data_IF_676644267603
#
_entry.id   IF_676644267603
#
_cell.length_a   1.000
_cell.length_b   1.000
_cell.length_c   1.000
_cell.angle_alpha   90.00
_cell.angle_beta   90.00
_cell.angle_gamma   90.00
#
_symmetry.space_group_name_H-M   'P 1'
#
loop_
_entity.id
_entity.type
_entity.pdbx_description
1 polymer ?
2 non-polymer ?
3 non-polymer ?
4 water ?
#
# COMPACT_ATOMS: atom_id res chain seq x y z
N UNK A 1 2.05 15.79 -10.16
CA UNK A 1 1.39 15.64 -8.86
C UNK A 1 -0.13 15.58 -8.93
N UNK A 2 -0.72 14.85 -7.97
CA UNK A 2 -2.13 14.50 -7.98
C UNK A 2 -2.69 14.72 -6.57
N UNK A 3 -3.97 15.06 -6.48
CA UNK A 3 -4.60 15.27 -5.18
C UNK A 3 -5.20 13.95 -4.70
N UNK A 4 -4.86 13.54 -3.48
CA UNK A 4 -5.42 12.33 -2.90
C UNK A 4 -6.81 12.65 -2.37
N UNK A 5 -7.74 11.68 -2.31
CA UNK A 5 -7.50 10.30 -2.78
C UNK A 5 -7.44 10.16 -4.29
N UNK A 6 -6.69 9.16 -4.74
CA UNK A 6 -6.49 8.88 -6.16
C UNK A 6 -6.66 7.39 -6.42
N UNK A 7 -7.39 7.06 -7.49
CA UNK A 7 -7.51 5.67 -7.92
C UNK A 7 -6.69 5.48 -9.19
N UNK A 8 -5.71 4.57 -9.12
CA UNK A 8 -4.93 4.18 -10.29
C UNK A 8 -5.59 2.95 -10.92
N UNK A 9 -6.09 3.05 -12.18
CA UNK A 9 -6.64 1.89 -12.86
C UNK A 9 -5.58 0.81 -13.09
N UNK A 10 -5.99 -0.44 -12.85
CA UNK A 10 -5.17 -1.60 -13.15
C UNK A 10 -5.97 -2.47 -14.11
N UNK A 11 -6.02 -2.12 -15.42
CA UNK A 11 -6.90 -2.80 -16.38
C UNK A 11 -6.53 -4.27 -16.56
N UNK A 12 -7.52 -5.15 -16.39
CA UNK A 12 -7.29 -6.59 -16.47
C UNK A 12 -6.55 -7.11 -15.24
N UNK A 13 -6.50 -6.27 -14.19
CA UNK A 13 -5.97 -6.68 -12.91
C UNK A 13 -4.44 -6.74 -12.92
N UNK A 14 -3.88 -7.37 -11.89
CA UNK A 14 -2.43 -7.44 -11.73
C UNK A 14 -1.95 -8.80 -12.22
N UNK A 15 -0.63 -8.91 -12.39
CA UNK A 15 0.00 -10.10 -12.92
C UNK A 15 1.42 -10.17 -12.38
N UNK A 16 1.99 -11.37 -12.13
CA UNK A 16 3.37 -11.47 -11.70
C UNK A 16 4.34 -10.69 -12.60
N UNK A 17 5.28 -10.01 -11.93
CA UNK A 17 6.33 -9.22 -12.55
C UNK A 17 5.82 -7.82 -12.89
N UNK A 18 4.61 -7.49 -12.39
CA UNK A 18 4.10 -6.12 -12.42
C UNK A 18 4.66 -5.37 -11.21
N UNK A 19 5.30 -4.21 -11.47
CA UNK A 19 5.91 -3.41 -10.42
C UNK A 19 5.20 -2.06 -10.36
N UNK A 20 4.54 -1.79 -9.23
CA UNK A 20 3.83 -0.53 -9.06
C UNK A 20 4.69 0.39 -8.19
N UNK A 21 4.90 1.63 -8.66
CA UNK A 21 5.71 2.61 -7.95
C UNK A 21 4.83 3.81 -7.58
N UNK A 22 4.81 4.12 -6.28
CA UNK A 22 4.12 5.29 -5.77
C UNK A 22 5.17 6.24 -5.19
N UNK A 23 5.20 7.48 -5.71
CA UNK A 23 6.10 8.51 -5.23
C UNK A 23 5.27 9.62 -4.59
N UNK A 24 5.75 10.11 -3.44
CA UNK A 24 5.09 11.20 -2.77
C UNK A 24 5.95 11.74 -1.63
N UNK A 25 5.36 12.67 -0.87
CA UNK A 25 5.95 13.18 0.36
C UNK A 25 4.92 13.01 1.47
N UNK A 26 5.37 12.51 2.62
CA UNK A 26 4.51 12.40 3.79
C UNK A 26 4.29 13.79 4.36
N UNK A 27 3.04 14.11 4.71
CA UNK A 27 2.73 15.42 5.28
C UNK A 27 3.39 15.57 6.65
N UNK A 28 3.64 16.83 7.10
CA UNK A 28 4.44 17.05 8.32
C UNK A 28 3.82 16.48 9.58
N UNK A 29 2.49 16.41 9.62
CA UNK A 29 1.78 15.97 10.82
C UNK A 29 1.01 14.69 10.52
N UNK A 30 1.63 13.77 9.79
CA UNK A 30 0.87 12.64 9.23
C UNK A 30 0.42 11.67 10.32
N UNK A 31 -0.79 11.12 10.14
CA UNK A 31 -1.33 10.09 11.02
C UNK A 31 -1.39 8.73 10.33
N UNK A 32 -1.67 8.70 9.01
CA UNK A 32 -1.93 7.44 8.33
C UNK A 32 -1.74 7.57 6.83
N UNK A 33 -1.42 6.43 6.20
CA UNK A 33 -1.35 6.29 4.75
C UNK A 33 -2.03 4.97 4.42
N UNK A 34 -2.67 4.88 3.25
CA UNK A 34 -3.24 3.60 2.83
C UNK A 34 -3.13 3.41 1.31
N UNK A 35 -2.69 2.20 0.94
CA UNK A 35 -2.84 1.66 -0.40
C UNK A 35 -3.92 0.58 -0.35
N UNK A 36 -4.87 0.62 -1.29
CA UNK A 36 -5.94 -0.36 -1.35
C UNK A 36 -6.01 -0.96 -2.75
N UNK A 37 -5.54 -2.22 -2.88
CA UNK A 37 -5.72 -2.98 -4.11
C UNK A 37 -7.09 -3.62 -4.07
N UNK A 38 -7.96 -3.23 -5.01
CA UNK A 38 -9.38 -3.53 -4.92
C UNK A 38 -9.79 -4.52 -6.00
N UNK A 39 -10.64 -5.46 -5.60
CA UNK A 39 -11.41 -6.29 -6.53
C UNK A 39 -12.88 -5.99 -6.29
N UNK A 40 -13.43 -5.07 -7.10
CA UNK A 40 -14.75 -4.52 -6.81
C UNK A 40 -14.74 -3.88 -5.42
N UNK A 41 -15.71 -4.28 -4.58
CA UNK A 41 -15.80 -3.77 -3.22
C UNK A 41 -14.80 -4.45 -2.29
N UNK A 42 -14.23 -5.59 -2.70
CA UNK A 42 -13.26 -6.28 -1.86
C UNK A 42 -11.92 -5.55 -1.94
N UNK A 43 -11.17 -5.60 -0.84
CA UNK A 43 -9.82 -5.09 -0.82
C UNK A 43 -8.87 -6.29 -0.71
N UNK A 44 -8.20 -6.60 -1.82
CA UNK A 44 -7.28 -7.73 -1.87
C UNK A 44 -6.09 -7.49 -0.95
N UNK A 45 -5.59 -6.24 -0.93
CA UNK A 45 -4.41 -5.91 -0.16
C UNK A 45 -4.51 -4.45 0.28
N UNK A 46 -4.67 -4.28 1.60
CA UNK A 46 -4.66 -2.99 2.27
C UNK A 46 -3.33 -2.85 3.00
N UNK A 47 -2.55 -1.83 2.61
CA UNK A 47 -1.25 -1.53 3.19
C UNK A 47 -1.39 -0.19 3.90
N UNK A 48 -1.25 -0.19 5.24
CA UNK A 48 -1.74 0.90 6.07
C UNK A 48 -0.70 1.28 7.13
N UNK A 49 0.32 2.11 6.79
CA UNK A 49 1.18 2.73 7.80
C UNK A 49 0.38 3.63 8.73
N UNK A 50 0.54 3.39 10.04
CA UNK A 50 -0.07 4.21 11.08
C UNK A 50 1.03 4.82 11.94
N UNK A 51 1.01 6.15 12.04
CA UNK A 51 2.09 6.89 12.68
C UNK A 51 1.86 7.04 14.18
N UNK A 52 0.61 6.91 14.62
CA UNK A 52 0.28 7.01 16.04
C UNK A 52 -0.90 6.10 16.32
N UNK A 53 -0.59 4.81 16.44
CA UNK A 53 -1.50 3.83 17.00
C UNK A 53 -1.02 3.50 18.41
N UNK A 54 -1.74 4.00 19.41
CA UNK A 54 -1.35 3.86 20.81
C UNK A 54 0.08 4.38 20.99
N UNK A 55 0.36 5.53 20.34
CA UNK A 55 1.65 6.21 20.45
C UNK A 55 2.82 5.39 19.89
N UNK A 56 2.52 4.51 18.93
CA UNK A 56 3.52 3.68 18.27
C UNK A 56 3.33 3.80 16.76
N UNK A 57 4.40 3.51 16.02
CA UNK A 57 4.34 3.47 14.56
C UNK A 57 4.34 2.01 14.12
N UNK A 58 3.37 1.66 13.26
CA UNK A 58 3.16 0.28 12.88
C UNK A 58 2.65 0.24 11.43
N UNK A 59 2.99 -0.85 10.73
CA UNK A 59 2.37 -1.16 9.45
C UNK A 59 1.30 -2.22 9.67
N UNK A 60 0.07 -1.92 9.23
CA UNK A 60 -1.03 -2.87 9.27
C UNK A 60 -1.38 -3.27 7.84
N UNK A 61 -1.42 -4.58 7.59
CA UNK A 61 -1.86 -5.11 6.30
C UNK A 61 -3.07 -6.03 6.51
N UNK A 62 -4.01 -6.01 5.56
CA UNK A 62 -5.21 -6.81 5.70
C UNK A 62 -5.94 -6.92 4.36
N UNK A 63 -7.00 -7.73 4.36
CA UNK A 63 -7.88 -7.96 3.23
C UNK A 63 -9.31 -7.72 3.70
N UNK A 64 -10.15 -7.15 2.84
CA UNK A 64 -11.55 -6.93 3.14
C UNK A 64 -12.39 -7.76 2.16
N UNK A 65 -13.22 -8.66 2.70
CA UNK A 65 -14.08 -9.52 1.92
C UNK A 65 -15.52 -9.34 2.38
N UNK A 66 -16.43 -9.08 1.45
CA UNK A 66 -17.84 -8.89 1.77
C UNK A 66 -17.98 -7.85 2.88
N UNK A 67 -17.16 -6.80 2.76
CA UNK A 67 -17.24 -5.62 3.61
C UNK A 67 -16.71 -5.89 5.01
N UNK A 68 -16.04 -7.04 5.22
CA UNK A 68 -15.48 -7.38 6.53
C UNK A 68 -13.97 -7.51 6.43
N UNK A 69 -13.26 -6.83 7.35
CA UNK A 69 -11.81 -6.97 7.46
C UNK A 69 -11.47 -8.32 8.09
N UNK A 70 -10.38 -8.92 7.59
CA UNK A 70 -9.90 -10.20 8.07
C UNK A 70 -8.81 -10.06 9.12
N UNK A 71 -7.94 -11.06 9.17
CA UNK A 71 -6.83 -11.14 10.12
C UNK A 71 -5.73 -10.16 9.72
N UNK A 72 -5.34 -9.27 10.64
CA UNK A 72 -4.30 -8.30 10.36
C UNK A 72 -2.93 -8.96 10.43
N UNK A 73 -2.06 -8.57 9.49
CA UNK A 73 -0.64 -8.85 9.54
C UNK A 73 0.08 -7.53 9.86
N UNK A 74 0.80 -7.49 10.99
CA UNK A 74 1.43 -6.28 11.46
C UNK A 74 2.96 -6.39 11.39
N UNK A 75 3.60 -5.25 11.09
CA UNK A 75 5.04 -5.12 11.06
C UNK A 75 5.44 -3.92 11.94
N UNK A 76 6.47 -4.10 12.76
CA UNK A 76 7.00 -3.01 13.57
C UNK A 76 7.96 -2.14 12.75
N UNK A 77 8.58 -2.73 11.73
CA UNK A 77 9.53 -2.01 10.89
C UNK A 77 8.78 -0.88 10.19
N UNK A 78 9.24 0.35 10.38
CA UNK A 78 8.48 1.51 9.93
C UNK A 78 9.42 2.48 9.22
N UNK A 79 9.50 2.41 7.87
CA UNK A 79 10.48 3.20 7.13
C UNK A 79 10.12 4.64 6.79
N UNK A 80 8.91 5.07 7.15
CA UNK A 80 8.42 6.38 6.78
C UNK A 80 8.75 7.38 7.88
N UNK A 81 8.80 8.65 7.47
CA UNK A 81 8.99 9.77 8.38
C UNK A 81 8.11 10.92 7.92
N UNK A 82 7.47 11.59 8.87
CA UNK A 82 6.68 12.77 8.58
C UNK A 82 7.53 13.81 7.85
N UNK A 83 6.97 14.41 6.81
CA UNK A 83 7.64 15.49 6.10
C UNK A 83 8.55 15.02 4.96
N UNK A 84 8.82 13.71 4.86
CA UNK A 84 9.89 13.24 3.98
C UNK A 84 9.35 12.59 2.70
N UNK A 85 10.08 12.77 1.58
CA UNK A 85 9.73 12.09 0.32
C UNK A 85 9.94 10.58 0.42
N UNK A 86 9.03 9.80 -0.16
CA UNK A 86 9.09 8.36 -0.10
C UNK A 86 8.85 7.77 -1.50
N UNK A 87 9.25 6.51 -1.62
CA UNK A 87 8.90 5.67 -2.75
C UNK A 87 8.41 4.33 -2.21
N UNK A 88 7.14 3.99 -2.50
CA UNK A 88 6.62 2.66 -2.23
C UNK A 88 6.59 1.90 -3.56
N UNK A 89 7.19 0.71 -3.55
CA UNK A 89 7.12 -0.18 -4.69
C UNK A 89 6.45 -1.48 -4.25
N UNK A 90 5.44 -1.87 -5.03
CA UNK A 90 4.73 -3.11 -4.82
C UNK A 90 5.01 -3.99 -6.04
N UNK A 91 5.71 -5.10 -5.79
CA UNK A 91 5.98 -6.09 -6.82
C UNK A 91 4.98 -7.22 -6.67
N UNK A 92 4.23 -7.48 -7.75
CA UNK A 92 3.31 -8.61 -7.75
C UNK A 92 4.09 -9.88 -8.09
N UNK A 93 4.11 -10.82 -7.15
CA UNK A 93 4.68 -12.14 -7.40
C UNK A 93 3.56 -13.17 -7.50
N UNK A 94 3.86 -14.42 -7.94
CA UNK A 94 2.83 -15.44 -8.05
C UNK A 94 2.05 -15.74 -6.77
N UNK A 95 2.73 -15.68 -5.61
CA UNK A 95 2.11 -16.05 -4.35
C UNK A 95 1.97 -14.90 -3.36
N UNK A 96 2.54 -13.73 -3.64
CA UNK A 96 2.41 -12.64 -2.69
C UNK A 96 2.67 -11.29 -3.36
N UNK A 97 2.26 -10.24 -2.66
CA UNK A 97 2.69 -8.90 -2.95
C UNK A 97 3.98 -8.68 -2.15
N UNK A 98 5.00 -8.11 -2.80
CA UNK A 98 6.24 -7.75 -2.13
C UNK A 98 6.32 -6.22 -2.09
N UNK A 99 6.61 -5.67 -0.90
CA UNK A 99 6.67 -4.22 -0.73
C UNK A 99 8.10 -3.82 -0.32
N UNK A 100 8.63 -2.82 -1.04
CA UNK A 100 9.87 -2.17 -0.67
C UNK A 100 9.62 -0.66 -0.56
N UNK A 101 10.22 -0.03 0.45
CA UNK A 101 10.11 1.41 0.62
C UNK A 101 11.52 2.00 0.56
N UNK A 102 11.70 3.02 -0.30
CA UNK A 102 12.97 3.70 -0.45
C UNK A 102 14.07 2.68 -0.76
N UNK A 103 13.73 1.71 -1.62
CA UNK A 103 14.64 0.69 -2.14
C UNK A 103 15.05 -0.36 -1.09
N UNK A 104 14.34 -0.43 0.04
CA UNK A 104 14.61 -1.45 1.04
C UNK A 104 13.40 -2.36 1.18
N UNK A 105 13.62 -3.68 1.14
CA UNK A 105 12.55 -4.63 1.32
C UNK A 105 11.86 -4.38 2.66
N UNK A 106 10.52 -4.39 2.65
CA UNK A 106 9.75 -4.15 3.87
C UNK A 106 8.99 -5.41 4.28
N UNK A 107 8.15 -5.94 3.40
CA UNK A 107 7.31 -7.07 3.75
C UNK A 107 6.80 -7.80 2.52
N UNK A 108 6.25 -9.00 2.74
CA UNK A 108 5.50 -9.69 1.71
C UNK A 108 4.17 -10.16 2.31
N UNK A 109 3.13 -10.13 1.47
CA UNK A 109 1.76 -10.38 1.86
C UNK A 109 1.18 -11.44 0.93
N UNK A 110 0.90 -12.62 1.47
CA UNK A 110 0.38 -13.74 0.71
C UNK A 110 -0.99 -13.36 0.12
N UNK A 111 -1.21 -13.77 -1.14
CA UNK A 111 -2.48 -13.53 -1.80
C UNK A 111 -3.60 -14.33 -1.15
N UNK A 112 -4.56 -13.61 -0.56
CA UNK A 112 -5.79 -14.18 -0.05
C UNK A 112 -6.85 -14.17 -1.14
N UNK A 113 -6.94 -13.04 -1.87
CA UNK A 113 -7.74 -12.94 -3.08
C UNK A 113 -6.94 -13.56 -4.22
N UNK A 114 -7.51 -14.58 -4.87
CA UNK A 114 -6.78 -15.42 -5.82
C UNK A 114 -6.89 -14.85 -7.23
N UNK A 115 -7.95 -14.11 -7.53
CA UNK A 115 -8.21 -13.64 -8.88
C UNK A 115 -7.45 -12.34 -9.13
N UNK A 116 -6.14 -12.47 -9.39
CA UNK A 116 -5.25 -11.33 -9.61
C UNK A 116 -5.75 -10.49 -10.78
N UNK A 117 -6.31 -11.13 -11.81
CA UNK A 117 -6.70 -10.39 -13.00
C UNK A 117 -8.05 -9.69 -12.81
N UNK A 118 -8.56 -9.67 -11.57
CA UNK A 118 -9.75 -8.90 -11.24
C UNK A 118 -9.45 -7.81 -10.21
N UNK A 119 -8.18 -7.68 -9.81
CA UNK A 119 -7.75 -6.64 -8.89
C UNK A 119 -7.42 -5.41 -9.73
N UNK A 120 -8.46 -4.61 -10.02
CA UNK A 120 -8.44 -3.72 -11.17
C UNK A 120 -8.35 -2.24 -10.78
N UNK A 121 -8.15 -1.93 -9.49
CA UNK A 121 -7.94 -0.55 -9.09
C UNK A 121 -7.02 -0.50 -7.87
N UNK A 122 -6.18 0.54 -7.82
CA UNK A 122 -5.36 0.83 -6.65
C UNK A 122 -5.76 2.19 -6.10
N UNK A 123 -6.34 2.20 -4.90
CA UNK A 123 -6.67 3.43 -4.21
C UNK A 123 -5.49 3.89 -3.34
N UNK A 124 -5.17 5.18 -3.44
CA UNK A 124 -4.09 5.79 -2.67
C UNK A 124 -4.70 6.91 -1.84
N UNK A 125 -4.55 6.82 -0.51
CA UNK A 125 -5.18 7.79 0.38
C UNK A 125 -4.29 8.09 1.59
N UNK A 126 -4.67 9.13 2.33
CA UNK A 126 -4.03 9.45 3.60
C UNK A 126 -3.21 10.73 3.51
N UNK A 127 -2.25 10.84 4.43
CA UNK A 127 -1.62 12.10 4.76
C UNK A 127 -0.34 12.27 3.95
N UNK A 128 -0.50 12.35 2.62
CA UNK A 128 0.62 12.47 1.70
C UNK A 128 0.32 13.54 0.65
N UNK A 129 1.39 14.04 0.06
CA UNK A 129 1.34 14.68 -1.25
C UNK A 129 1.77 13.64 -2.28
N UNK A 130 0.88 13.35 -3.24
CA UNK A 130 1.14 12.32 -4.23
C UNK A 130 1.80 12.96 -5.45
N UNK A 131 3.00 12.47 -5.77
CA UNK A 131 3.78 12.97 -6.90
C UNK A 131 3.45 12.18 -8.16
N UNK A 132 3.46 10.84 -8.04
CA UNK A 132 3.08 10.01 -9.18
C UNK A 132 2.76 8.58 -8.75
N UNK A 133 2.01 7.90 -9.63
CA UNK A 133 1.64 6.51 -9.44
C UNK A 133 1.60 5.84 -10.80
N UNK A 134 2.46 4.82 -11.00
CA UNK A 134 2.60 4.18 -12.28
C UNK A 134 3.05 2.74 -12.08
N UNK A 135 3.12 1.97 -13.18
CA UNK A 135 3.66 0.63 -13.09
C UNK A 135 4.39 0.28 -14.39
N UNK A 136 5.19 -0.77 -14.31
CA UNK A 136 5.86 -1.36 -15.45
C UNK A 136 5.96 -2.86 -15.20
N UNK A 137 6.40 -3.60 -16.22
CA UNK A 137 6.68 -5.02 -16.09
C UNK A 137 8.20 -5.19 -16.00
N UNK A 138 8.67 -5.95 -14.99
CA UNK A 138 10.09 -6.19 -14.80
C UNK A 138 10.50 -7.43 -15.60
X LIG B 1 -5.78 3.91 9.79
X LIG B 1 -7.14 4.67 9.95
X LIG B 1 -8.15 5.23 10.03
X LIG C 1 -9.13 -12.33 4.87
X LIG C 1 -8.81 -13.01 6.27
X LIG C 1 -8.57 -13.46 7.32
X LIG D 1 -7.35 10.99 1.39
X LIG D 1 -7.57 10.95 2.94
X LIG D 1 -7.72 10.89 4.09
X LIG E 1 -9.39 -1.67 13.09
X LIG E 1 -10.01 2.70 6.12
X LIG E 1 -8.81 3.16 6.55
X LIG E 1 -11.10 -3.26 11.98
X LIG E 1 -9.17 -0.55 12.20
X LIG E 1 -9.42 -0.79 10.75
X LIG E 1 -10.75 -3.83 13.33
X LIG E 1 -8.17 6.37 4.74
X LIG E 1 -6.09 5.59 5.64
X LIG E 1 -8.37 2.29 7.51
X LIG E 1 -6.73 -2.26 13.63
X LIG E 1 -7.73 -2.61 14.61
X LIG E 1 -8.95 -1.68 14.48
X LIG E 1 -9.71 -3.00 12.57
X LIG E 1 -9.41 0.49 9.93
X LIG E 1 -9.47 0.17 8.45
X LIG E 1 -9.31 1.38 7.61
X LIG E 1 -10.30 1.61 6.79
X LIG E 1 -8.11 4.35 6.01
X LIG E 1 -8.82 5.29 5.27
X LIG E 1 -8.86 7.32 4.01
X LIG E 1 -6.74 4.49 6.19
X LIG E 1 -4.73 5.75 5.80
X LIG E 1 -6.81 6.52 4.93
X LIG E 1 -6.18 7.63 4.39
X LIG E 1 -10.55 1.30 10.28
X LIG E 1 -8.39 -1.67 10.32
X LIG E 1 -8.49 -2.05 8.96
X LIG E 1 -7.39 -3.05 8.66
X LIG E 1 -7.53 -4.16 9.53
X LIG E 1 -8.38 -0.81 8.09
X LIG E 1 -7.10 -0.20 8.29
X LIG E 1 -8.72 0.51 12.58
X LIG E 1 -11.79 -2.41 11.99
X LIG E 1 -11.15 -3.97 11.16
X LIG E 1 -10.40 -1.27 10.62
X LIG E 1 -10.57 -4.91 13.36
X LIG E 1 -11.22 -3.36 14.19
X LIG E 1 -7.45 2.34 8.05
X LIG E 1 -8.05 -3.65 14.47
X LIG E 1 -7.32 -2.51 15.61
X LIG E 1 -9.75 -2.03 15.13
X LIG E 1 -8.67 -0.67 14.79
X LIG E 1 -8.94 -3.62 12.11
X LIG E 1 -8.48 1.05 10.13
X LIG E 1 -10.44 -0.30 8.24
X LIG E 1 -9.89 5.17 5.13
X LIG E 1 -6.18 3.75 6.74
X LIG E 1 -9.46 -2.52 8.77
X LIG E 1 -6.41 -2.58 8.79
X LIG E 1 -7.47 -3.38 7.62
X LIG E 1 -8.49 -1.11 7.04
#
# INVERSE_FOLDING_TARGET
PLIVPYNLPLPGGVVPRMLITILGTVKPNANRIALDFQRGNDVAFHFNPRFNENNRRVIVCNTKLDNNWGREERQSVFPFESGKPFKIQVLVEPDHFKVAVNDAHLLQYNHRVKKLNEISKLGISGDIDLTSASYTMI
SCN S C N
SCN S C N
SCN S C N
A1IB3 N1 N3 C4 C5 C6 C7 C8 C13 C15 C17 OP3 C1 C2 C3 C5' C9 N2 NAA C11 C12 F1 C14 F2 C16 F3 O5' O2' C2' C3' O3' C1' O4' O6 H9 H10 H11 H8 H7 H16 H3 H2 H5 H4 H6 H12 H13 H14 H15 H18 H19 H20 H22
#
